data_IF_357712117476
#
_entry.id   IF_357712117476
#
_cell.length_a   1.000
_cell.length_b   1.000
_cell.length_c   1.000
_cell.angle_alpha   90.00
_cell.angle_beta   90.00
_cell.angle_gamma   90.00
#
_symmetry.space_group_name_H-M   'P 1'
#
loop_
_entity.id
_entity.type
_entity.pdbx_description
1 polymer ?
#
# COMPACT_ATOMS: atom_id res chain seq x y z
N UNK A 1 21.53 -17.77 -0.35
CA UNK A 1 20.97 -16.86 -0.29
C UNK A 1 19.45 -17.19 -0.99
N UNK A 2 18.33 -16.56 -1.17
CA UNK A 2 17.60 -17.00 -1.95
C UNK A 2 17.02 -15.75 -1.66
N UNK A 3 16.28 -15.50 -3.50
CA UNK A 3 15.47 -14.16 -3.39
C UNK A 3 13.97 -14.48 -3.28
N UNK A 4 13.60 -13.70 -2.64
CA UNK A 4 12.17 -14.28 -2.12
C UNK A 4 11.14 -12.71 -2.77
N UNK A 5 11.71 -11.84 -3.16
CA UNK A 5 11.20 -10.80 -3.91
C UNK A 5 11.79 -9.92 -4.66
N UNK A 6 11.57 -9.20 -5.64
CA UNK A 6 12.62 -8.03 -5.99
C UNK A 6 11.63 -7.50 -6.69
N UNK A 7 11.85 -6.06 -7.00
CA UNK A 7 11.21 -4.46 -7.73
C UNK A 7 12.27 -4.05 -8.30
N UNK A 8 12.26 -2.65 -8.73
CA UNK A 8 12.86 -1.66 -9.51
C UNK A 8 14.02 -1.06 -7.98
N UNK A 9 13.06 -1.01 -6.87
CA UNK A 9 14.45 -0.60 -5.37
C UNK A 9 14.49 -1.16 -4.93
N UNK A 10 14.36 -2.37 -4.55
CA UNK A 10 14.80 -3.60 -3.63
C UNK A 10 14.35 -4.81 -3.92
N UNK A 11 15.70 -5.50 -3.27
CA UNK A 11 15.56 -6.97 -3.16
C UNK A 11 15.36 -7.48 -1.68
N UNK A 12 14.41 -8.44 -1.67
CA UNK A 12 14.42 -9.30 -0.15
C UNK A 12 14.90 -10.48 -0.41
N UNK A 13 15.75 -11.41 0.22
CA UNK A 13 16.95 -12.40 0.52
C UNK A 13 16.52 -13.04 1.73
N UNK A 14 16.34 -14.42 1.77
CA UNK A 14 16.25 -15.07 2.58
C UNK A 14 17.58 -15.82 3.08
N UNK A 15 18.46 -16.17 4.04
CA UNK A 15 19.72 -16.82 4.10
C UNK A 15 19.54 -18.57 3.93
N UNK A 16 20.32 -19.13 3.47
CA UNK A 16 20.17 -20.35 3.18
C UNK A 16 20.50 -21.24 3.99
N UNK A 17 21.06 -20.92 5.37
CA UNK A 17 21.33 -21.83 6.35
C UNK A 17 20.72 -21.17 7.66
N UNK A 18 19.52 -20.09 7.59
CA UNK A 18 18.49 -19.89 8.19
C UNK A 18 17.51 -19.39 7.64
N UNK A 19 16.80 -20.15 7.91
CA UNK A 19 15.46 -19.86 6.99
C UNK A 19 14.11 -19.21 7.32
N UNK A 20 15.03 -18.48 8.98
CA UNK A 20 14.02 -17.40 9.48
C UNK A 20 14.52 -16.20 9.46
N UNK A 21 15.89 -16.13 8.64
CA UNK A 21 16.46 -14.80 8.68
C UNK A 21 16.48 -14.61 7.14
N UNK A 22 16.10 -12.95 6.80
CA UNK A 22 16.18 -12.10 5.97
C UNK A 22 16.70 -10.81 5.91
N UNK A 23 16.45 -10.48 4.46
CA UNK A 23 17.38 -9.22 4.68
C UNK A 23 16.55 -8.50 3.49
N UNK A 24 15.98 -7.21 3.55
CA UNK A 24 15.89 -6.06 2.56
C UNK A 24 17.02 -5.57 2.43
N UNK A 25 17.28 -5.31 0.93
CA UNK A 25 18.72 -4.62 0.20
C UNK A 25 17.76 -3.44 -0.74
N UNK A 26 17.61 -2.07 -0.67
CA UNK A 26 17.50 -0.99 -1.24
C UNK A 26 18.62 -0.70 -2.09
N UNK A 27 18.01 -0.35 -2.83
CA UNK A 27 19.27 -0.22 -4.15
C UNK A 27 20.24 1.68 -3.88
N UNK A 28 18.95 2.32 -3.33
CA UNK A 28 19.45 3.46 -2.55
C UNK A 28 19.00 3.63 -0.99
N UNK A 29 19.76 4.79 -0.52
CA UNK A 29 19.16 4.85 0.90
C UNK A 29 17.91 5.33 1.21
N UNK A 30 17.04 4.57 2.00
CA UNK A 30 15.56 4.67 2.05
C UNK A 30 15.55 4.86 3.70
N UNK A 31 15.87 6.18 4.38
CA UNK A 31 15.78 6.04 5.87
C UNK A 31 14.28 6.33 6.37
N UNK A 32 13.35 7.19 5.94
CA UNK A 32 12.33 7.30 6.09
C UNK A 32 11.56 6.10 5.92
N UNK A 33 11.56 4.97 4.73
CA UNK A 33 10.72 3.53 4.64
C UNK A 33 11.20 2.94 5.71
N UNK A 34 12.76 2.73 5.71
CA UNK A 34 12.85 1.48 6.87
C UNK A 34 12.57 2.22 8.39
N UNK A 35 12.52 3.27 8.52
CA UNK A 35 11.91 3.94 10.10
C UNK A 35 10.49 4.07 10.07
N UNK A 36 9.73 4.38 9.13
CA UNK A 36 8.41 3.54 9.00
C UNK A 36 7.85 2.02 9.37
N UNK A 37 8.76 1.37 8.88
CA UNK A 37 8.71 -0.35 8.79
C UNK A 37 9.21 -0.51 10.51
N UNK A 38 10.36 0.16 10.59
CA UNK A 38 10.91 -0.30 11.93
C UNK A 38 9.81 0.46 13.52
N UNK A 39 9.61 1.46 13.37
CA UNK A 39 9.20 2.09 14.43
C UNK A 39 7.54 2.12 15.07
N UNK A 40 6.89 1.27 13.47
CA UNK A 40 5.65 0.71 13.55
C UNK A 40 5.43 -0.78 14.08
N UNK A 41 6.81 -1.13 14.25
CA UNK A 41 6.85 -2.52 14.60
C UNK A 41 6.39 -3.54 13.87
N UNK A 42 5.78 -3.06 12.41
CA UNK A 42 5.73 -3.79 11.35
C UNK A 42 7.24 -4.87 11.03
N UNK A 43 8.03 -4.41 10.97
CA UNK A 43 9.60 -5.26 10.81
C UNK A 43 10.45 -4.49 12.08
N UNK A 44 10.65 -5.68 13.04
CA UNK A 44 11.61 -5.79 13.97
C UNK A 44 12.63 -6.46 13.63
N UNK A 45 13.72 -5.31 13.42
CA UNK A 45 15.50 -5.95 12.88
C UNK A 45 16.45 -4.71 12.94
N UNK A 46 17.79 -4.85 12.28
CA UNK A 46 18.50 -4.38 12.54
C UNK A 46 18.76 -3.33 11.11
N UNK A 47 18.98 -2.62 11.67
CA UNK A 47 19.72 -1.21 10.39
C UNK A 47 21.23 -1.25 10.18
N UNK A 48 21.48 -1.14 9.03
CA UNK A 48 22.99 -0.93 8.94
C UNK A 48 22.80 0.67 8.71
N UNK A 49 24.15 1.54 9.42
CA UNK A 49 24.24 2.90 9.31
C UNK A 49 23.53 3.82 8.01
N UNK A 50 24.09 3.33 7.08
CA UNK A 50 23.47 4.27 5.69
C UNK A 50 22.21 3.81 5.11
N UNK A 51 21.76 2.70 5.83
CA UNK A 51 19.89 2.89 5.61
C UNK A 51 20.12 1.96 4.45
N UNK A 52 20.73 1.11 3.57
CA UNK A 52 20.43 0.45 2.62
C UNK A 52 20.18 -1.01 2.57
N UNK A 53 20.19 -1.55 4.03
CA UNK A 53 19.87 -2.87 4.86
C UNK A 53 18.93 -3.10 5.66
N UNK A 54 18.15 -3.99 5.73
CA UNK A 54 17.35 -3.90 6.91
C UNK A 54 17.44 -5.65 7.28
N UNK A 55 17.99 -6.06 8.33
CA UNK A 55 17.72 -7.23 8.73
C UNK A 55 16.68 -7.54 9.48
N UNK A 56 15.74 -8.92 9.48
CA UNK A 56 14.95 -9.23 10.25
C UNK A 56 14.88 -10.70 10.70
N UNK A 57 13.85 -11.02 11.50
CA UNK A 57 13.61 -12.39 11.14
C UNK A 57 12.10 -12.87 11.15
N UNK A 58 11.80 -13.79 10.13
CA UNK A 58 10.36 -13.75 9.86
C UNK A 58 10.32 -15.60 9.67
N UNK A 59 8.67 -16.08 10.32
CA UNK A 59 8.35 -17.34 9.92
C UNK A 59 8.01 -18.10 8.36
N UNK A 60 7.71 -16.81 7.46
CA UNK A 60 7.71 -16.32 5.79
C UNK A 60 7.53 -14.99 5.83
N UNK A 61 7.90 -14.83 4.28
CA UNK A 61 7.88 -13.49 3.74
C UNK A 61 7.52 -14.15 2.44
N UNK A 62 6.40 -13.20 1.91
CA UNK A 62 5.67 -13.61 0.57
C UNK A 62 5.59 -12.58 -0.19
N UNK A 63 5.49 -11.88 -1.47
CA UNK A 63 4.81 -11.18 -1.90
C UNK A 63 3.24 -10.84 -2.08
N UNK A 64 2.59 -9.74 -1.79
CA UNK A 64 1.11 -9.92 -1.47
C UNK A 64 0.39 -11.00 -3.06
N UNK A 65 0.53 -10.92 -4.24
CA UNK A 65 0.14 -11.71 -5.12
C UNK A 65 0.24 -13.26 -4.74
N UNK A 66 1.47 -13.61 -4.43
CA UNK A 66 1.53 -15.12 -3.78
C UNK A 66 0.76 -15.66 -2.65
N UNK A 67 0.59 -14.36 -1.75
CA UNK A 67 0.06 -14.06 -0.62
C UNK A 67 -1.24 -15.16 -1.31
N UNK A 68 -1.70 -14.29 -1.89
CA UNK A 68 -3.67 -14.40 -2.56
C UNK A 68 -3.50 -15.64 -3.07
N UNK A 69 -2.48 -15.82 -4.20
CA UNK A 69 -2.19 -17.38 -4.65
C UNK A 69 -2.68 -18.72 -3.63
N UNK A 70 -1.72 -18.48 -2.80
CA UNK A 70 -1.84 -19.56 -1.96
C UNK A 70 -2.84 -19.57 -1.07
N UNK A 71 -4.12 -18.22 -0.55
CA UNK A 71 -5.20 -18.41 0.04
C UNK A 71 -5.97 -18.78 -0.85
N UNK A 72 -5.93 -19.02 -2.04
CA UNK A 72 -7.06 -19.09 -3.08
C UNK A 72 -6.69 -20.72 -3.20
N UNK A 73 -5.78 -21.06 -3.27
CA UNK A 73 -5.87 -22.79 -3.35
C UNK A 73 -6.77 -23.41 -2.12
N UNK A 74 -6.42 -22.59 -0.74
CA UNK A 74 -6.81 -23.07 0.56
C UNK A 74 -8.05 -23.20 0.57
N UNK A 75 -8.06 -22.28 0.65
CA UNK A 75 -9.79 -21.26 0.33
C UNK A 75 -10.94 -21.37 -0.87
N UNK A 76 -10.51 -21.87 -1.63
CA UNK A 76 -11.69 -21.42 -2.85
C UNK A 76 -11.52 -20.49 -3.42
N UNK A 77 -10.88 -19.31 -3.10
CA UNK A 77 -11.34 -17.93 -3.40
C UNK A 77 -10.23 -16.82 -3.00
N UNK A 78 -10.28 -16.10 -4.04
CA UNK A 78 -8.66 -15.23 -3.92
C UNK A 78 -9.03 -13.60 -3.03
N UNK A 79 -9.62 -13.52 -2.11
CA UNK A 79 -9.84 -12.64 -1.42
C UNK A 79 -9.51 -12.98 0.15
N UNK A 80 -9.21 -11.90 0.29
CA UNK A 80 -8.47 -11.81 2.21
C UNK A 80 -10.06 -12.00 2.83
N UNK A 81 -9.78 -12.68 4.23
CA UNK A 81 -10.76 -12.73 5.03
C UNK A 81 -10.63 -11.09 5.60
N UNK A 82 -12.00 -11.08 6.06
CA UNK A 82 -12.30 -9.58 7.07
C UNK A 82 -10.94 -9.33 8.24
N UNK A 83 -10.62 -10.49 8.54
CA UNK A 83 -9.28 -10.05 9.79
C UNK A 83 -8.43 -9.59 9.35
N UNK A 84 -7.94 -10.42 8.06
CA UNK A 84 -6.45 -10.31 7.11
C UNK A 84 -6.40 -9.25 7.00
N UNK A 85 -8.20 -8.41 6.18
CA UNK A 85 -8.16 -7.14 5.57
C UNK A 85 -7.86 -5.68 6.89
N UNK A 86 -8.58 -6.76 8.21
CA UNK A 86 -8.47 -5.04 9.02
C UNK A 86 -6.88 -5.38 9.34
N UNK A 87 -6.08 -6.68 9.08
CA UNK A 87 -4.88 -6.41 9.68
C UNK A 87 -3.90 -5.42 8.92
N UNK A 88 -4.58 -5.62 7.37
CA UNK A 88 -3.56 -5.26 6.21
C UNK A 88 -4.06 -3.25 6.63
N UNK A 89 -5.26 -3.16 6.85
CA UNK A 89 -5.64 -1.56 6.69
C UNK A 89 -5.20 -1.18 7.97
N UNK A 90 -4.80 -1.82 9.16
CA UNK A 90 -4.18 -1.37 10.36
C UNK A 90 -2.57 -0.92 10.14
N UNK A 91 -1.79 -2.18 9.60
CA UNK A 91 -0.33 -2.25 9.19
C UNK A 91 0.07 -0.88 8.40
N UNK A 92 -0.44 -0.91 7.44
CA UNK A 92 -0.54 0.26 6.92
C UNK A 92 -0.92 1.63 6.73
N UNK A 93 -1.98 1.74 7.21
CA UNK A 93 -2.43 2.86 8.14
C UNK A 93 -1.16 3.73 9.01
N UNK A 94 -0.60 2.35 9.72
CA UNK A 94 0.14 3.16 11.23
C UNK A 94 1.97 3.05 9.95
N UNK A 95 2.00 2.27 9.05
CA UNK A 95 3.34 3.14 8.13
C UNK A 95 2.98 4.42 7.73
N UNK A 96 2.28 4.75 6.85
CA UNK A 96 1.59 5.53 6.27
C UNK A 96 1.46 6.95 7.29
N UNK A 97 0.82 6.60 8.88
CA UNK A 97 0.75 8.00 9.55
C UNK A 97 2.19 7.84 10.02
N UNK A 98 3.12 7.29 10.19
CA UNK A 98 4.65 7.51 10.52
C UNK A 98 5.07 8.16 9.42
N UNK A 99 5.06 7.92 8.24
CA UNK A 99 5.76 8.79 6.96
C UNK A 99 4.96 10.05 7.18
N UNK A 100 3.90 10.40 7.34
CA UNK A 100 3.12 11.99 7.44
C UNK A 100 3.31 12.19 8.44
N UNK A 101 3.63 11.81 9.77
CA UNK A 101 3.66 12.66 10.86
C UNK A 101 5.16 12.89 11.48
N UNK A 102 6.30 11.99 11.26
CA UNK A 102 7.87 11.97 12.03
C UNK A 102 8.37 12.10 10.76
N UNK A 103 8.04 11.74 9.34
CA UNK A 103 9.23 12.47 8.25
C UNK A 103 8.59 13.21 7.13
N UNK A 104 7.72 13.53 7.61
CA UNK A 104 6.84 14.94 6.17
C UNK A 104 7.06 14.39 5.14
N UNK A 105 6.25 12.82 4.67
CA UNK A 105 6.36 12.56 3.02
C UNK A 105 4.88 11.90 3.40
N UNK A 106 4.43 11.16 2.30
CA UNK A 106 3.31 10.25 1.96
C UNK A 106 3.18 9.23 1.21
N UNK A 107 2.91 8.66 0.82
CA UNK A 107 2.68 7.26 -0.44
C UNK A 107 1.78 7.46 -1.20
N UNK A 108 2.15 8.11 -2.67
CA UNK A 108 1.08 8.18 -3.72
C UNK A 108 0.69 7.39 -3.96
N UNK A 109 0.57 6.35 -4.32
CA UNK A 109 -0.24 5.32 -4.99
C UNK A 109 0.44 4.12 -4.13
N UNK A 110 -0.64 3.09 -3.64
CA UNK A 110 -0.37 1.54 -3.85
C UNK A 110 -0.48 0.54 -4.91
N UNK A 111 -0.14 -0.64 -5.10
CA UNK A 111 0.07 -1.43 -5.88
C UNK A 111 -0.01 -3.18 -4.81
N UNK A 112 -0.56 -4.00 -5.48
CA UNK A 112 -0.08 -5.10 -4.66
C UNK A 112 0.89 -5.66 -4.56
N UNK A 113 2.06 -5.77 -5.94
CA UNK A 113 3.20 -5.77 -6.27
C UNK A 113 3.89 -5.12 -5.34
N UNK A 114 3.94 -4.07 -4.58
CA UNK A 114 4.57 -3.60 -4.12
C UNK A 114 4.31 -3.65 -2.40
N UNK A 115 3.29 -4.80 -2.08
CA UNK A 115 2.91 -4.97 -1.02
C UNK A 115 3.65 -6.78 -0.65
N UNK A 116 4.40 -6.90 0.88
CA UNK A 116 4.35 -8.13 1.14
C UNK A 116 4.06 -8.79 2.54
N UNK A 117 3.89 -9.78 2.43
CA UNK A 117 3.12 -10.41 3.64
C UNK A 117 3.92 -11.32 4.47
N UNK A 118 4.48 -10.92 5.78
CA UNK A 118 5.11 -11.72 6.64
C UNK A 118 4.28 -12.51 7.54
N UNK A 119 4.98 -13.50 8.36
CA UNK A 119 4.11 -14.73 9.03
C UNK A 119 2.55 -14.63 8.29
N UNK A 120 2.32 -14.50 7.38
CA UNK A 120 0.58 -14.90 6.84
C UNK A 120 -0.32 -13.67 7.51
N UNK A 121 0.52 -12.68 8.02
CA UNK A 121 -0.39 -11.50 8.70
C UNK A 121 -0.48 -10.09 8.80
N UNK A 122 1.11 -9.98 8.60
CA UNK A 122 1.40 -8.74 8.80
C UNK A 122 1.99 -8.31 7.39
N UNK A 123 1.37 -6.81 7.14
CA UNK A 123 1.40 -6.29 5.88
C UNK A 123 2.59 -5.15 5.86
N UNK A 124 2.88 -5.06 5.08
CA UNK A 124 4.35 -4.10 4.62
C UNK A 124 4.27 -3.46 3.34
N UNK A 125 4.21 -1.93 3.38
CA UNK A 125 5.10 -1.36 1.81
C UNK A 125 5.66 -1.07 1.41
N UNK A 126 6.43 -1.50 0.80
CA UNK A 126 7.89 -1.78 0.04
C UNK A 126 7.96 -1.16 -1.54
N UNK A 127 8.12 0.02 -1.00
CA UNK A 127 8.49 0.81 -2.34
C UNK A 127 9.13 2.44 -2.42
N UNK A 128 10.17 2.99 -2.49
CA UNK A 128 10.69 4.12 -2.11
C UNK A 128 10.28 5.28 -3.63
N UNK A 129 9.37 4.49 -4.50
CA UNK A 129 9.24 5.31 -5.85
C UNK A 129 8.32 5.99 -5.71
N UNK A 130 7.43 5.49 -4.62
CA UNK A 130 6.14 6.36 -4.35
C UNK A 130 6.04 6.80 -2.97
N UNK A 131 6.99 7.38 -2.81
CA UNK A 131 7.12 8.09 -1.73
C UNK A 131 7.39 9.73 -1.90
N UNK A 132 6.91 10.78 -1.71
CA UNK A 132 6.57 11.87 -1.92
C UNK A 132 6.93 13.09 -0.58
N UNK A 133 7.22 13.96 -1.00
CA UNK A 133 7.81 14.63 0.05
C UNK A 133 6.73 15.48 0.31
N UNK A 134 5.69 16.11 1.66
CA UNK A 134 5.09 17.15 1.72
C UNK A 134 5.68 18.03 2.05
N UNK A 135 5.34 19.61 1.32
CA UNK A 135 5.74 20.68 1.52
C UNK A 135 5.35 20.87 3.27
N UNK A 136 6.42 21.87 3.45
CA UNK A 136 6.86 22.05 5.12
C UNK A 136 5.64 23.56 5.45
N UNK A 137 5.76 24.14 4.25
CA UNK A 137 4.85 25.45 4.11
C UNK A 137 3.02 25.01 4.06
N UNK A 138 3.09 24.45 2.86
CA UNK A 138 1.62 23.80 2.52
C UNK A 138 0.97 22.70 3.35
N UNK A 139 1.47 21.79 4.45
CA UNK A 139 1.50 20.94 5.35
C UNK A 139 0.66 19.80 4.37
N UNK A 140 -0.34 20.36 3.71
CA UNK A 140 -1.63 19.42 2.66
C UNK A 140 -1.16 18.64 1.63
N UNK A 141 -0.22 19.51 1.15
CA UNK A 141 0.58 19.02 -0.40
C UNK A 141 1.91 18.42 -0.98
N UNK A 142 1.41 17.43 -1.50
CA UNK A 142 2.81 16.49 -1.61
C UNK A 142 3.52 17.02 -3.19
N UNK A 143 4.83 17.07 -2.94
CA UNK A 143 5.19 17.42 -4.38
C UNK A 143 5.77 15.93 -5.21
N UNK A 144 5.33 15.66 -6.24
CA UNK A 144 5.52 15.00 -7.03
C UNK A 144 6.47 15.50 -8.43
N UNK A 145 8.10 14.98 -8.23
CA UNK A 145 8.41 15.33 -9.42
C UNK A 145 9.09 14.34 -10.01
N UNK A 146 9.26 12.79 -10.08
CA UNK A 146 9.25 12.09 -11.15
C UNK A 146 8.44 11.15 -11.69
N UNK A 147 8.37 11.51 -12.93
CA UNK A 147 7.30 10.83 -13.75
C UNK A 147 7.16 8.99 -13.02
N UNK A 148 5.84 9.36 -13.03
CA UNK A 148 5.44 7.49 -13.00
C UNK A 148 4.35 7.15 -13.70
N UNK A 149 4.02 5.99 -13.93
CA UNK A 149 2.86 5.47 -14.61
C UNK A 149 1.87 5.12 -14.31
N UNK A 150 0.52 5.72 -14.10
CA UNK A 150 -1.08 5.87 -13.46
C UNK A 150 -1.44 4.44 -13.50
N UNK A 151 -0.62 3.11 -14.67
CA UNK A 151 -1.72 1.85 -14.25
C UNK A 151 -0.39 1.00 -13.32
N UNK A 152 0.47 1.25 -12.79
CA UNK A 152 1.81 0.71 -11.66
C UNK A 152 0.96 1.00 -10.65
N UNK A 153 0.07 1.58 -9.84
CA UNK A 153 -0.71 1.49 -8.69
C UNK A 153 -1.93 2.23 -8.51
N UNK A 154 -2.78 1.83 -8.15
CA UNK A 154 -4.28 2.73 -7.87
C UNK A 154 -3.91 4.20 -7.46
N UNK A 155 -3.99 4.71 -9.03
CA UNK A 155 -4.19 6.37 -8.80
C UNK A 155 -5.73 6.95 -8.17
N UNK A 156 -5.39 7.89 -7.39
CA UNK A 156 -6.46 8.65 -6.74
C UNK A 156 -7.40 10.02 -8.11
N UNK A 157 -8.19 10.32 -8.25
CA UNK A 157 -8.54 11.23 -9.30
C UNK A 157 -7.55 12.60 -9.14
N UNK A 158 -6.85 13.06 -8.48
CA UNK A 158 -5.84 14.25 -8.69
C UNK A 158 -4.65 14.25 -9.04
N UNK A 159 -3.99 12.27 -8.74
CA UNK A 159 -3.07 12.21 -9.42
C UNK A 159 -3.77 11.84 -10.68
N UNK A 160 -4.53 11.20 -11.61
CA UNK A 160 -4.48 11.18 -12.79
C UNK A 160 -5.21 12.49 -13.77
N UNK A 161 -5.33 13.90 -13.12
CA UNK A 161 -5.78 15.25 -13.55
C UNK A 161 -3.59 15.71 -13.86
N UNK A 162 -3.06 14.88 -13.35
CA UNK A 162 -1.73 15.54 -13.39
C UNK A 162 -1.40 15.70 -14.61
N UNK A 163 -0.79 16.58 -15.86
CA UNK A 163 -0.27 16.71 -17.15
C UNK A 163 1.07 17.01 -17.07
N UNK A 164 1.38 17.86 -16.04
CA UNK A 164 2.96 18.00 -16.18
C UNK A 164 3.74 18.10 -14.63
N UNK A 165 4.89 17.96 -15.12
CA UNK A 165 6.10 18.16 -13.41
C UNK A 165 7.05 19.04 -13.59
N UNK A 166 7.10 19.61 -12.23
CA UNK A 166 6.46 18.98 -10.60
C UNK A 166 5.19 19.18 -10.82
N UNK A 167 4.52 18.34 -9.92
CA UNK A 167 3.05 18.75 -9.82
C UNK A 167 2.77 18.41 -8.21
N UNK A 168 1.81 18.92 -7.30
CA UNK A 168 1.16 19.12 -6.30
C UNK A 168 0.00 18.54 -6.07
N UNK A 169 0.07 17.25 -4.95
CA UNK A 169 -1.28 16.91 -4.45
C UNK A 169 -1.60 16.91 -3.40
N UNK A 170 -3.07 16.72 -3.12
CA UNK A 170 -3.15 16.90 -1.80
C UNK A 170 -2.57 15.20 -0.87
N UNK A 171 -1.98 15.22 0.72
CA UNK A 171 -1.39 14.17 0.78
C UNK A 171 -2.33 12.86 0.91
N UNK A 172 -3.50 13.32 1.50
CA UNK A 172 -4.23 12.02 1.17
C UNK A 172 -4.65 11.38 -0.05
N UNK A 173 -4.03 11.99 -1.36
CA UNK A 173 -4.05 10.62 -2.33
C UNK A 173 -3.65 9.19 -1.57
N UNK A 174 -2.70 9.21 -1.19
CA UNK A 174 -2.79 7.59 -0.49
C UNK A 174 -4.06 7.20 0.06
N UNK A 175 -4.58 7.69 0.99
CA UNK A 175 -5.96 7.46 1.67
C UNK A 175 -6.99 6.65 -0.13
N UNK A 176 -6.57 6.99 -0.78
CA UNK A 176 -8.23 6.95 -1.98
C UNK A 176 -7.02 5.64 -2.30
N UNK A 177 -5.64 5.49 -2.56
CA UNK A 177 -5.25 4.31 -3.04
C UNK A 177 -5.21 3.16 -2.46
N UNK A 178 -5.02 3.52 -0.94
CA UNK A 178 -4.88 2.26 -0.12
C UNK A 178 -6.79 1.78 0.12
N UNK A 179 -7.81 2.47 -0.10
CA UNK A 179 -8.84 2.27 -0.06
C UNK A 179 -9.09 1.28 -1.38
N UNK A 180 -8.59 1.75 -2.57
CA UNK A 180 -8.68 0.62 -4.05
C UNK A 180 -8.32 -0.49 -3.55
N UNK A 181 -6.99 0.04 -3.15
CA UNK A 181 -6.05 -1.90 -2.53
C UNK A 181 -7.02 -2.19 -1.71
N UNK A 182 -7.47 -2.22 -1.03
CA UNK A 182 -8.28 -2.98 0.30
C UNK A 182 -9.61 -3.04 -0.51
N UNK A 183 -10.14 -2.30 -1.45
CA UNK A 183 -11.43 -3.23 -2.09
C UNK A 183 -11.09 -4.48 -3.15
N UNK A 184 -9.86 -3.71 -3.56
CA UNK A 184 -9.26 -4.90 -4.26
C UNK A 184 -9.69 -5.90 -3.61
N UNK A 185 -8.15 -6.16 -2.16
CA UNK A 185 -8.12 -7.39 -2.12
C UNK A 185 -9.28 -8.22 -1.11
N UNK A 186 -10.61 -7.55 -0.88
CA UNK A 186 -11.91 -7.79 -0.50
C UNK A 186 -12.40 -8.05 -1.49
N UNK A 187 -12.43 -8.33 -2.94
CA UNK A 187 -13.35 -9.03 -3.76
C UNK A 187 -12.41 -9.42 -5.22
N UNK A 188 -11.83 -10.26 -4.54
CA UNK A 188 -11.65 -11.69 -4.96
C UNK A 188 -9.92 -10.76 -5.99
N UNK A 189 -10.07 -10.10 -5.77
CA UNK A 189 -8.26 -9.82 -6.38
C UNK A 189 -8.21 -9.84 -8.28
N UNK A 190 -9.47 -9.80 -8.87
CA UNK A 190 -9.56 -9.92 -10.30
C UNK A 190 -9.36 -8.80 -10.61
N UNK A 191 -8.20 -8.74 -11.78
CA UNK A 191 -7.92 -7.48 -12.56
C UNK A 191 -8.64 -7.93 -13.88
N UNK A 192 -9.34 -8.79 -14.40
CA UNK A 192 -9.73 -9.49 -15.76
C UNK A 192 -11.72 -9.61 -16.24
N UNK A 193 -11.90 -9.49 -14.64
CA UNK A 193 -13.31 -8.99 -14.61
C UNK A 193 -13.86 -7.88 -15.16
N UNK A 194 -15.62 -7.70 -14.61
CA UNK A 194 -15.25 -6.05 -14.36
C UNK A 194 -14.43 -5.45 -12.89
N UNK A 195 -13.74 -5.13 -12.96
CA UNK A 195 -13.07 -4.17 -12.19
C UNK A 195 -13.79 -2.87 -11.83
N UNK A 196 -13.62 -2.97 -10.67
CA UNK A 196 -14.64 -1.41 -10.24
C UNK A 196 -13.51 -0.34 -10.72
N UNK A 197 -12.07 -0.69 -10.76
CA UNK A 197 -11.65 0.27 -10.58
C UNK A 197 -11.08 0.59 -12.02
N UNK A 198 -10.81 -0.51 -13.04
CA UNK A 198 -10.80 -0.26 -14.46
C UNK A 198 -12.18 0.26 -15.34
N UNK A 199 -13.22 0.20 -14.50
CA UNK A 199 -14.46 1.50 -14.66
C UNK A 199 -14.21 2.80 -14.14
N UNK A 200 -14.06 2.63 -13.30
CA UNK A 200 -13.18 4.27 -12.56
C UNK A 200 -12.32 4.74 -13.51
N UNK A 201 -11.65 4.09 -14.00
CA UNK A 201 -10.70 4.94 -14.80
C UNK A 201 -11.60 5.26 -16.09
N UNK A 202 -11.81 4.45 -16.59
CA UNK A 202 -12.77 5.11 -18.23
C UNK A 202 -13.69 6.51 -17.84
N UNK A 203 -14.02 6.14 -16.75
CA UNK A 203 -15.29 7.43 -16.62
C UNK A 203 -14.33 8.55 -15.40
N UNK A 204 -13.77 8.49 -15.00
CA UNK A 204 -13.17 9.37 -13.86
C UNK A 204 -13.95 9.51 -12.59
N UNK A 205 -15.07 8.93 -12.74
CA UNK A 205 -16.44 8.85 -11.73
C UNK A 205 -16.22 8.61 -10.43
N UNK A 206 -16.01 8.53 -8.97
CA UNK A 206 -16.08 8.09 -8.14
C UNK A 206 -16.94 7.60 -7.68
N UNK A 207 -18.13 7.76 -8.34
CA UNK A 207 -19.69 7.18 -7.77
C UNK A 207 -19.97 6.44 -8.11
N UNK A 208 -19.17 5.38 -8.72
CA UNK A 208 -19.29 4.51 -9.78
C UNK A 208 -18.50 2.90 -8.50
N UNK A 209 -17.58 3.53 -8.18
CA UNK A 209 -16.98 2.78 -6.86
C UNK A 209 -17.93 3.20 -5.78
N UNK A 210 -18.70 4.06 -5.37
CA UNK A 210 -19.60 4.10 -4.33
C UNK A 210 -20.63 3.30 -4.79
N UNK A 211 -21.01 2.69 -5.74
CA UNK A 211 -22.25 2.35 -6.60
C UNK A 211 -21.70 0.51 -6.05
N UNK A 212 -20.53 0.43 -6.67
CA UNK A 212 -20.17 -0.80 -6.51
C UNK A 212 -19.91 -1.45 -4.52
N UNK A 213 -19.32 -0.35 -4.05
CA UNK A 213 -19.53 -0.94 -2.47
C UNK A 213 -21.12 -0.89 -2.13
N UNK A 214 -21.77 -0.19 -2.37
CA UNK A 214 -23.32 -0.40 -1.99
C UNK A 214 -23.89 -2.11 -2.18
N UNK A 215 -23.01 -2.34 -3.12
CA UNK A 215 -23.32 -4.18 -3.34
C UNK A 215 -22.87 -4.86 -2.84
N UNK A 216 -21.73 -4.50 -1.95
CA UNK A 216 -21.01 -5.67 -1.84
C UNK A 216 -21.55 -6.08 -0.07
N UNK A 217 -21.56 -7.46 0.18
CA UNK A 217 -22.12 -8.24 1.22
C UNK A 217 -21.60 -7.80 2.85
N UNK A 218 -20.82 -6.99 3.07
CA UNK A 218 -20.05 -5.79 4.16
C UNK A 218 -20.69 -4.32 4.45
N UNK A 219 -21.60 -4.43 3.70
CA UNK A 219 -22.49 -3.24 3.25
C UNK A 219 -22.78 -2.83 5.20
N UNK A 220 -22.72 -1.27 5.44
CA UNK A 220 -23.01 -1.02 6.64
C UNK A 220 -22.08 -1.25 7.64
N UNK A 221 -20.94 -2.30 7.44
CA UNK A 221 -20.25 -2.30 8.56
C UNK A 221 -18.74 -1.35 8.76
N UNK A 222 -18.61 -1.54 10.02
CA UNK A 222 -17.43 -0.64 9.75
C UNK A 222 -16.14 -0.52 9.04
N UNK A 223 -16.14 -1.66 8.37
CA UNK A 223 -15.05 -1.89 7.06
C UNK A 223 -15.40 -0.97 6.01
N UNK A 224 -17.12 -1.27 5.60
CA UNK A 224 -17.86 -0.26 4.77
C UNK A 224 -17.57 0.93 5.01
N UNK A 225 -18.09 2.14 5.96
CA UNK A 225 -17.56 3.45 6.18
C UNK A 225 -16.29 3.66 6.23
N UNK A 226 -15.15 2.35 6.34
CA UNK A 226 -13.73 2.77 6.40
C UNK A 226 -13.40 3.40 4.65
N UNK A 227 -14.14 2.15 3.85
CA UNK A 227 -13.98 2.23 2.42
C UNK A 227 -14.37 3.80 1.91
N UNK A 228 -15.46 3.71 1.95
CA UNK A 228 -16.30 4.98 1.85
C UNK A 228 -15.84 6.02 2.11
N UNK A 229 -15.33 6.34 3.17
CA UNK A 229 -15.01 7.83 3.41
C UNK A 229 -12.90 7.57 2.79
N UNK A 230 -12.74 6.76 2.56
CA UNK A 230 -11.05 6.91 1.85
C UNK A 230 -11.76 7.30 0.48
N UNK A 231 -12.84 6.83 0.11
CA UNK A 231 -13.12 7.31 -2.05
C UNK A 231 -13.51 7.97 -2.25
N UNK A 232 -13.80 9.07 -1.31
CA UNK A 232 -14.11 10.56 -1.15
C UNK A 232 -13.14 11.02 -3.21
N UNK A 233 -14.23 11.72 -4.09
CA UNK A 233 -13.32 12.01 -4.55
C UNK A 233 -12.61 13.72 -4.40
N UNK A 234 -13.39 14.34 -3.27
CA UNK A 234 -12.19 15.49 -2.50
C UNK A 234 -11.31 14.98 -1.78
N UNK A 235 -10.10 15.34 -1.96
CA UNK A 235 -9.44 14.78 -0.79
C UNK A 235 -9.62 14.96 0.57
N UNK A 236 -9.73 16.55 0.86
CA UNK A 236 -10.13 17.02 2.28
C UNK A 236 -11.19 16.05 3.13
N UNK A 237 -12.07 15.32 2.45
CA UNK A 237 -12.93 14.83 2.97
C UNK A 237 -12.24 13.11 3.06
N UNK A 238 -11.61 12.73 3.09
CA UNK A 238 -10.70 11.93 3.25
C UNK A 238 -10.36 11.25 4.52
N UNK A 239 -10.83 10.67 5.07
CA UNK A 239 -10.64 9.72 6.35
C UNK A 239 -10.18 8.61 6.62
N UNK A 240 -9.19 8.36 7.17
CA UNK A 240 -9.11 6.58 7.79
C UNK A 240 -9.47 6.73 9.34
N UNK A 241 -10.53 5.42 8.82
CA UNK A 241 -10.82 4.90 10.28
C UNK A 241 -10.34 4.07 11.09
N UNK A 242 -9.96 3.95 12.08
CA UNK A 242 -9.08 3.11 12.65
C UNK A 242 -10.42 1.75 13.59
N UNK A 243 -10.48 1.04 12.53
CA UNK A 243 -11.41 -0.12 13.25
C UNK A 243 -11.09 -1.31 13.91
#
# INVERSE_FOLDING_TARGET
MVEIFVNDSLKIIQDKNNKTMFKIEFNYPCPALIRSLTKTHIIQGTITDDYTTLRFKALSVKSFPKFIEEQSKVRGSPRLSIILAANMISNLSAQLSHLIKSESQTIIGYAPENIIVLNDQTFAFLDSELIADIDPVGKEMATISCPFKVTDFFASPEILKIKELPSYVHYKTSYFSLGCLLLYALTECRLDGEDFYKEYLKELNCEKIHEYLNQLHFKNTKLYWLLSRCLYEEPERRVILFI
#
